data_IF_716942912254
#
_entry.id   IF_716942912254
#
_cell.length_a   1.000
_cell.length_b   1.000
_cell.length_c   1.000
_cell.angle_alpha   90.00
_cell.angle_beta   90.00
_cell.angle_gamma   90.00
#
_symmetry.space_group_name_H-M   'P 1'
#
loop_
_entity.id
_entity.type
_entity.pdbx_description
1 polymer ?
#
# COMPACT_ATOMS: atom_id res chain seq x y z
N UNK A 1 -8.33 2.78 9.25
CA UNK A 1 -9.17 2.77 7.76
C UNK A 1 -10.16 2.22 8.46
N UNK A 2 -11.25 1.66 7.14
CA UNK A 2 -12.28 1.25 7.50
C UNK A 2 -12.05 0.05 8.29
N UNK A 3 -10.98 -0.85 7.99
CA UNK A 3 -10.18 -2.06 8.39
C UNK A 3 -9.94 -2.81 9.74
N UNK A 4 -10.05 -1.20 10.43
CA UNK A 4 -9.21 -0.98 11.94
C UNK A 4 -7.70 -1.05 11.49
N UNK A 5 -7.30 -0.86 10.84
CA UNK A 5 -5.52 -0.34 10.89
C UNK A 5 -5.72 1.05 11.13
N UNK A 6 -4.45 1.37 12.28
CA UNK A 6 -4.01 2.59 12.49
C UNK A 6 -3.09 2.44 11.58
N UNK A 7 -2.90 4.22 11.15
CA UNK A 7 -2.40 4.34 9.92
C UNK A 7 -0.95 5.14 10.97
N UNK A 8 0.41 4.85 11.11
CA UNK A 8 1.56 5.68 10.99
C UNK A 8 2.52 5.65 9.81
N UNK A 9 2.86 6.55 9.50
CA UNK A 9 3.59 6.70 8.34
C UNK A 9 4.76 7.32 8.70
N UNK A 10 6.37 7.09 8.39
CA UNK A 10 7.45 8.27 8.90
C UNK A 10 7.30 9.55 8.43
N UNK A 11 7.41 10.24 9.30
CA UNK A 11 7.22 12.26 9.11
C UNK A 11 7.68 12.59 8.33
N UNK A 12 8.83 12.49 7.52
CA UNK A 12 9.58 13.32 6.43
C UNK A 12 8.54 13.25 5.41
N UNK A 13 7.45 11.80 5.11
CA UNK A 13 6.94 11.39 4.36
C UNK A 13 5.36 12.02 4.38
N UNK A 14 5.42 12.11 5.56
CA UNK A 14 4.26 13.24 6.01
C UNK A 14 3.54 14.79 5.78
N UNK A 15 5.34 15.09 6.13
CA UNK A 15 5.37 16.72 6.20
C UNK A 15 6.12 17.06 4.70
N UNK A 16 6.07 15.93 3.89
CA UNK A 16 6.52 16.18 2.08
C UNK A 16 5.90 17.64 1.65
N UNK A 17 5.95 18.83 1.56
CA UNK A 17 5.49 19.52 -0.12
C UNK A 17 5.19 18.43 -1.36
N UNK A 18 5.88 17.71 -1.79
CA UNK A 18 5.93 16.91 -2.76
C UNK A 18 5.93 15.55 -2.42
N UNK A 19 5.23 14.50 -3.20
CA UNK A 19 5.68 13.12 -2.50
C UNK A 19 5.29 12.31 -3.88
N UNK A 20 6.86 12.04 -4.59
CA UNK A 20 6.62 11.28 -5.73
C UNK A 20 7.37 9.37 -5.37
N UNK A 21 6.41 9.10 -6.15
CA UNK A 21 6.69 7.32 -5.65
C UNK A 21 7.16 6.78 -7.08
N UNK A 22 8.16 5.77 -6.60
CA UNK A 22 8.83 5.04 -7.73
C UNK A 22 9.13 3.54 -7.36
N UNK A 23 8.76 2.37 -8.15
CA UNK A 23 8.76 1.35 -8.32
C UNK A 23 8.50 0.07 -9.12
N UNK A 24 8.67 -0.92 -9.27
CA UNK A 24 8.50 -2.19 -10.09
C UNK A 24 6.84 -2.50 -10.14
N UNK A 25 6.31 -2.68 -11.19
CA UNK A 25 4.59 -3.01 -11.16
C UNK A 25 4.71 -4.88 -11.77
N UNK A 26 4.07 -5.32 -10.42
CA UNK A 26 4.46 -7.13 -10.95
C UNK A 26 3.13 -7.52 -10.20
N UNK A 27 3.19 -8.89 -10.29
CA UNK A 27 1.70 -9.84 -9.77
C UNK A 27 2.17 -9.99 -8.33
N UNK A 28 1.14 -9.45 -6.85
CA UNK A 28 1.99 -9.65 -6.24
C UNK A 28 0.54 -10.81 -5.29
N UNK A 29 1.35 -11.31 -4.87
CA UNK A 29 0.64 -13.10 -4.37
C UNK A 29 -0.55 -12.45 -3.17
N UNK A 30 -0.47 -11.51 -2.33
CA UNK A 30 -1.45 -11.06 -1.70
C UNK A 30 -2.07 -9.82 -1.92
N UNK A 31 -1.11 -9.08 -2.96
CA UNK A 31 -1.99 -7.65 -2.72
C UNK A 31 -2.79 -7.17 -4.01
N UNK A 32 -2.48 -8.76 -5.09
CA UNK A 32 -3.08 -8.35 -6.36
C UNK A 32 -1.72 -7.95 -7.24
N UNK A 33 -1.25 -6.40 -7.11
CA UNK A 33 0.19 -5.90 -7.49
C UNK A 33 1.13 -5.17 -6.92
N UNK A 34 2.33 -5.11 -7.14
CA UNK A 34 3.24 -4.21 -6.77
C UNK A 34 3.17 -2.57 -7.07
N UNK A 35 3.59 -1.61 -6.64
CA UNK A 35 3.75 -0.11 -6.60
C UNK A 35 2.35 0.31 -6.59
N UNK A 36 2.19 1.54 -6.88
CA UNK A 36 1.28 2.61 -6.46
C UNK A 36 1.48 2.88 -5.26
N UNK A 37 0.54 3.25 -4.32
CA UNK A 37 0.26 3.34 -2.59
C UNK A 37 1.41 1.95 -2.18
N UNK A 38 1.72 1.02 -2.73
CA UNK A 38 2.30 0.31 -1.93
C UNK A 38 3.42 0.88 -1.65
N UNK A 39 4.08 2.05 -2.24
CA UNK A 39 4.94 3.18 -1.70
C UNK A 39 4.73 3.74 -0.56
N UNK A 40 3.98 4.30 -0.22
CA UNK A 40 3.30 4.53 1.42
C UNK A 40 3.44 3.43 2.29
N UNK A 41 1.86 2.76 2.09
CA UNK A 41 2.02 1.51 2.93
C UNK A 41 1.99 0.26 1.83
N UNK A 42 2.84 -0.82 2.12
CA UNK A 42 3.84 -0.81 3.47
C UNK A 42 4.76 0.28 3.37
N UNK A 43 5.21 0.38 1.82
CA UNK A 43 6.67 1.31 2.00
C UNK A 43 7.44 2.24 2.82
N UNK A 44 6.24 3.01 3.87
CA UNK A 44 7.20 4.05 4.55
C UNK A 44 6.22 3.86 6.13
N UNK A 45 5.64 2.65 5.93
CA UNK A 45 4.53 2.88 7.04
C UNK A 45 5.51 2.24 8.86
N UNK A 46 4.61 2.27 9.89
CA UNK A 46 5.51 1.60 10.77
C UNK A 46 4.85 0.10 10.84
N UNK A 47 6.02 -0.22 11.81
CA UNK A 47 5.87 -1.91 12.31
C UNK A 47 4.12 -2.33 12.36
N UNK A 48 3.65 -1.72 13.46
CA UNK A 48 2.23 -1.79 13.48
C UNK A 48 1.41 -2.14 12.51
N UNK A 49 1.22 -0.94 11.56
CA UNK A 49 0.27 -0.73 10.54
C UNK A 49 0.94 -1.75 9.70
N UNK A 50 2.05 -2.02 9.25
CA UNK A 50 2.06 -3.06 8.39
C UNK A 50 1.55 -4.85 8.82
N UNK A 51 1.88 -4.99 9.87
CA UNK A 51 1.53 -6.00 10.71
C UNK A 51 -0.41 -6.13 10.23
N UNK A 52 -0.91 -5.11 11.20
CA UNK A 52 -2.34 -5.08 10.99
C UNK A 52 -2.98 -5.23 9.69
N UNK A 53 -2.15 -4.80 8.57
CA UNK A 53 -2.62 -4.95 7.15
C UNK A 53 -2.25 -6.14 6.64
N UNK A 54 -1.16 -6.79 7.12
CA UNK A 54 -0.34 -7.99 6.41
C UNK A 54 -1.21 -9.19 7.65
N UNK A 55 -2.03 -8.50 8.45
CA UNK A 55 -2.99 -9.95 8.77
C UNK A 55 -4.09 -10.25 8.09
N UNK A 56 -4.66 -9.58 7.16
CA UNK A 56 -5.44 -10.14 6.06
C UNK A 56 -4.98 -10.78 5.19
N UNK A 57 -3.47 -11.18 5.16
CA UNK A 57 -3.17 -11.27 3.73
C UNK A 57 -3.87 -13.21 3.65
N UNK A 58 -3.98 -13.74 4.83
CA UNK A 58 -4.52 -14.94 4.84
C UNK A 58 -6.13 -15.34 4.27
N UNK A 59 -6.57 -14.15 4.26
CA UNK A 59 -7.99 -13.86 3.38
C UNK A 59 -8.13 -14.57 2.35
N UNK A 60 -9.29 -15.08 1.56
CA UNK A 60 -9.66 -16.20 0.89
C UNK A 60 -9.98 -14.71 -0.83
N UNK A 61 -10.07 -13.48 -0.29
CA UNK A 61 -9.78 -12.60 -1.66
C UNK A 61 -8.54 -12.27 -1.73
N UNK A 62 -7.60 -12.18 -0.65
CA UNK A 62 -5.99 -11.81 -0.94
C UNK A 62 -5.55 -12.72 -1.65
N UNK A 63 -5.36 -12.30 -2.70
CA UNK A 63 -4.74 -12.99 -4.30
C UNK A 63 -4.26 -12.31 -5.60
N UNK A 64 -3.45 -12.62 -6.33
CA UNK A 64 -2.67 -12.24 -7.51
C UNK A 64 -3.93 -11.74 -7.92
N UNK A 65 -3.32 -10.98 -8.53
CA UNK A 65 -4.26 -9.63 -9.84
C UNK A 65 -5.35 -9.45 -9.08
N UNK A 66 -6.07 -9.59 -8.02
CA UNK A 66 -6.99 -8.82 -7.52
C UNK A 66 -6.81 -7.81 -6.84
N UNK A 67 -7.92 -6.39 -7.39
CA UNK A 67 -7.54 -5.45 -6.68
C UNK A 67 -8.97 -4.78 -5.99
N UNK A 68 -10.13 -5.45 -6.75
CA UNK A 68 -11.66 -4.74 -6.07
C UNK A 68 -11.77 -5.81 -5.10
N UNK A 69 -12.38 -5.35 -3.68
CA UNK A 69 -12.25 -6.81 -3.07
C UNK A 69 -11.46 -7.57 -2.35
N UNK A 70 -10.44 -6.90 -2.48
CA UNK A 70 -9.37 -7.51 -1.84
C UNK A 70 -9.02 -7.00 -0.36
N UNK A 71 -8.64 -7.48 0.54
CA UNK A 71 -9.18 -6.54 1.99
C UNK A 71 -7.67 -6.10 1.77
N UNK A 72 -6.20 -6.35 1.79
CA UNK A 72 -5.38 -5.80 1.86
C UNK A 72 -5.29 -4.90 0.71
N UNK A 73 -5.54 -4.62 -0.44
CA UNK A 73 -5.28 -3.85 -1.39
C UNK A 73 -6.17 -2.62 -0.86
N UNK A 74 -7.50 -2.99 -0.50
CA UNK A 74 -8.33 -1.63 0.00
C UNK A 74 -7.61 -0.97 1.12
N UNK A 75 -7.23 -1.79 2.09
CA UNK A 75 -6.45 -0.98 2.98
C UNK A 75 -5.14 -0.51 2.97
N UNK A 76 -4.34 -0.39 2.02
CA UNK A 76 -3.26 -0.11 1.54
C UNK A 76 -3.98 1.30 0.53
N UNK A 77 -4.53 0.89 0.21
CA UNK A 77 -5.28 2.63 -0.76
C UNK A 77 -5.59 3.79 0.12
N UNK A 78 -6.69 3.20 1.16
CA UNK A 78 -7.09 3.44 1.99
C UNK A 78 -6.34 4.11 3.29
N UNK A 79 -4.92 3.63 3.37
CA UNK A 79 -4.17 4.27 4.06
C UNK A 79 -3.22 5.49 3.59
N UNK A 80 -2.95 4.72 2.26
CA UNK A 80 -2.20 5.96 1.99
C UNK A 80 -2.70 7.37 1.03
N UNK A 81 -4.08 7.13 1.14
CA UNK A 81 -5.48 8.29 0.45
C UNK A 81 -4.81 9.40 1.87
N UNK A 82 -4.55 8.79 3.20
CA UNK A 82 -4.64 9.71 4.02
C UNK A 82 -3.27 10.90 3.98
N UNK A 83 -2.44 10.21 3.87
CA UNK A 83 -1.02 11.13 2.99
C UNK A 83 -1.20 11.74 1.83
N UNK A 84 -1.65 11.17 0.80
CA UNK A 84 -1.40 11.51 -0.61
C UNK A 84 -0.29 11.07 -1.22
N UNK A 85 -0.43 11.58 -2.62
CA UNK A 85 0.90 10.82 -3.56
C UNK A 85 0.51 11.76 -4.94
N UNK A 86 1.85 12.95 -5.04
CA UNK A 86 1.16 13.65 -6.14
C UNK A 86 2.29 13.31 -7.57
N UNK A 87 2.89 12.04 -7.77
CA UNK A 87 3.48 11.70 -8.69
C UNK A 87 4.02 10.20 -8.50
N UNK A 88 3.41 9.34 -9.22
CA UNK A 88 3.89 7.82 -9.76
C UNK A 88 4.91 7.64 -11.03
N UNK A 89 5.93 6.76 -10.99
CA UNK A 89 6.44 6.36 -11.88
C UNK A 89 6.97 5.00 -11.43
N UNK A 90 5.78 3.92 -12.21
CA UNK A 90 6.03 2.58 -12.00
C UNK A 90 6.37 2.00 -13.26
N UNK A 91 7.74 0.89 -12.99
CA UNK A 91 7.97 0.02 -14.48
C UNK A 91 7.76 -0.67 -14.22
N UNK A 92 7.61 -1.77 -15.67
CA UNK A 92 7.53 -3.29 -15.73
C UNK A 92 9.34 -3.84 -16.35
N UNK A 93 9.64 -4.22 -15.48
CA UNK A 93 10.98 -5.28 -15.94
C UNK A 93 10.60 -6.32 -17.03
N UNK A 94 11.55 -6.87 -17.31
CA UNK A 94 12.05 -8.48 -17.92
C UNK A 94 12.79 -9.45 -16.96
#
# INVERSE_FOLDING_TARGET
TAAGTSIAIHRPVVEADLRICLGNLELHYFAGYSGGAKAILPGCASRETVNANHAMMIRPEAVAGCLAGNPVREDIEAGAALVGTDFILNVVID
#
